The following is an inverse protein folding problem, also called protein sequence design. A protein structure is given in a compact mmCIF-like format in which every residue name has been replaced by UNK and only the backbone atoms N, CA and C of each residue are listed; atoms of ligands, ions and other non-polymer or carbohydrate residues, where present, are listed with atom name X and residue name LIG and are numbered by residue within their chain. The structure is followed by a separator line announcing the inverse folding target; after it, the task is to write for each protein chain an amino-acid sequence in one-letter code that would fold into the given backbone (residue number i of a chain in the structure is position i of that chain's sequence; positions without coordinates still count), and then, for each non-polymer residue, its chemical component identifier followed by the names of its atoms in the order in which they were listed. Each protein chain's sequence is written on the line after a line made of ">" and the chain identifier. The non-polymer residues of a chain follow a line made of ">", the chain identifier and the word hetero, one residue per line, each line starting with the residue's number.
data_IF_512981198504
#
_entry.id   IF_512981198504
#
_cell.length_a   1.000
_cell.length_b   1.000
_cell.length_c   1.000
_cell.angle_alpha   90.00
_cell.angle_beta   90.00
_cell.angle_gamma   90.00
#
_symmetry.space_group_name_H-M   'P 1'
#
loop_
_entity.id
_entity.type
_entity.pdbx_description
1 polymer ?
#
# COMPACT_ATOMS: atom_id res chain seq x y z
N UNK A 1 6.87 18.05 20.25
CA UNK A 1 6.84 18.14 18.65
C UNK A 1 7.00 19.51 18.25
N UNK A 2 8.16 19.70 17.77
CA UNK A 2 8.57 21.41 16.81
C UNK A 2 7.32 21.76 15.82
N UNK A 3 7.48 22.24 15.09
CA UNK A 3 6.24 22.72 13.81
C UNK A 3 7.18 22.28 12.67
N UNK A 4 8.69 21.97 12.88
CA UNK A 4 9.22 21.35 12.12
C UNK A 4 9.00 19.64 11.85
N UNK A 5 9.24 19.22 12.50
CA UNK A 5 8.43 17.93 13.07
C UNK A 5 7.17 17.45 12.47
N UNK A 6 6.18 18.58 12.74
CA UNK A 6 4.96 18.41 11.96
C UNK A 6 4.85 18.60 10.30
N UNK A 7 5.26 19.57 9.97
CA UNK A 7 5.45 19.91 8.70
C UNK A 7 6.62 18.23 7.75
N UNK A 8 7.18 17.73 8.42
CA UNK A 8 8.17 16.54 8.05
C UNK A 8 7.22 15.48 7.37
N UNK A 9 6.21 15.14 9.14
CA UNK A 9 5.07 14.09 9.01
C UNK A 9 4.22 14.38 7.82
N UNK A 10 3.29 15.22 7.75
CA UNK A 10 3.01 15.92 6.78
C UNK A 10 3.20 15.73 5.24
N UNK A 11 4.29 16.23 5.24
CA UNK A 11 4.78 16.22 3.95
C UNK A 11 5.63 14.42 3.33
N UNK A 12 5.59 13.51 4.88
CA UNK A 12 5.60 12.57 4.18
C UNK A 12 4.48 11.88 3.83
N UNK A 13 3.46 12.15 4.55
CA UNK A 13 1.97 11.26 3.98
C UNK A 13 1.62 11.47 3.19
N UNK A 14 1.47 12.83 2.27
CA UNK A 14 1.36 13.62 1.10
C UNK A 14 1.94 12.38 0.22
N UNK A 15 3.82 12.51 0.29
CA UNK A 15 3.81 11.32 -0.74
C UNK A 15 3.55 10.06 -0.59
N UNK A 16 3.46 9.36 0.82
CA UNK A 16 2.70 8.13 0.83
C UNK A 16 1.34 8.21 0.43
N UNK A 17 0.50 8.99 0.16
CA UNK A 17 -0.43 8.80 -0.26
C UNK A 17 -0.34 9.40 -2.00
N UNK A 18 0.17 10.09 -2.31
CA UNK A 18 0.36 10.24 -4.22
C UNK A 18 1.05 9.02 -4.41
N UNK A 19 2.15 8.07 -3.83
CA UNK A 19 2.36 7.00 -4.11
C UNK A 19 1.58 5.75 -3.91
N UNK A 20 0.36 5.78 -2.97
CA UNK A 20 -0.14 4.95 -2.98
C UNK A 20 -1.66 4.72 -4.49
N UNK A 21 -1.60 5.84 -4.67
CA UNK A 21 -2.41 6.52 -5.89
C UNK A 21 -1.81 6.15 -7.22
N UNK A 22 -0.99 6.22 -7.15
CA UNK A 22 0.01 5.62 -8.57
C UNK A 22 -0.04 4.50 -8.68
N UNK A 23 0.41 3.81 -7.34
CA UNK A 23 0.45 2.16 -7.71
C UNK A 23 -0.61 1.65 -7.49
N UNK A 24 -1.17 2.07 -7.08
CA UNK A 24 -2.53 1.75 -7.32
C UNK A 24 -3.23 1.56 -8.86
N UNK A 25 -3.05 2.73 -9.78
CA UNK A 25 -3.39 2.85 -11.04
C UNK A 25 -2.42 1.95 -11.74
N UNK A 26 -1.29 2.03 -11.46
CA UNK A 26 -0.05 1.17 -12.23
C UNK A 26 -0.65 -0.29 -11.71
N UNK A 27 -0.88 -0.86 -10.82
CA UNK A 27 -1.25 -2.21 -10.85
C UNK A 27 -3.03 -2.24 -11.70
N UNK A 28 -3.66 -1.69 -11.70
CA UNK A 28 -4.97 -1.67 -12.92
C UNK A 28 -4.20 -1.84 -14.24
N UNK A 29 -3.21 -0.58 -14.33
CA UNK A 29 -2.40 -0.60 -15.69
C UNK A 29 -2.00 -2.17 -16.28
N UNK A 30 -1.08 -2.57 -14.80
CA UNK A 30 -0.34 -3.79 -15.26
C UNK A 30 -1.17 -5.33 -15.54
N UNK A 31 -2.12 -5.31 -14.71
CA UNK A 31 -3.34 -6.24 -14.72
C UNK A 31 -4.20 -6.51 -16.10
N UNK A 32 -4.48 -5.07 -16.43
CA UNK A 32 -5.00 -5.17 -18.08
C UNK A 32 -4.08 -5.15 -19.46
N UNK A 33 -3.02 -4.47 -19.29
CA UNK A 33 -1.71 -4.97 -19.78
C UNK A 33 -1.55 -6.25 -20.75
N UNK A 34 -1.24 -7.20 -18.96
CA UNK A 34 -1.28 -8.58 -18.92
C UNK A 34 -2.32 -9.78 -19.30
N UNK A 35 -3.68 -9.09 -19.35
CA UNK A 35 -4.72 -9.66 -20.06
C UNK A 35 -5.10 -9.20 -21.39
N UNK A 36 -4.71 -8.07 -22.35
CA UNK A 36 -4.73 -8.12 -23.63
C UNK A 36 -4.11 -8.43 -24.38
N UNK A 37 -2.36 -8.52 -23.35
CA UNK A 37 -1.15 -8.84 -24.65
C UNK A 37 -0.25 -9.98 -24.48
N UNK A 38 -0.73 -11.07 -23.16
CA UNK A 38 0.13 -11.70 -22.83
C UNK A 38 -0.61 -13.38 -22.84
N UNK A 39 -1.95 -13.19 -21.95
CA UNK A 39 -2.66 -14.33 -21.22
C UNK A 39 -4.30 -13.69 -20.74
N UNK A 40 -5.03 -14.14 -21.11
CA UNK A 40 -6.38 -13.14 -20.92
C UNK A 40 -6.96 -14.74 -19.38
N UNK A 41 -5.81 -14.70 -18.49
CA UNK A 41 -5.92 -14.86 -17.24
C UNK A 41 -5.88 -14.19 -16.26
N UNK A 42 -7.12 -13.60 -15.81
CA UNK A 42 -7.59 -13.12 -14.22
C UNK A 42 -6.65 -13.22 -13.48
N UNK A 43 -6.64 -14.28 -12.70
CA UNK A 43 -5.91 -14.66 -11.67
C UNK A 43 -4.26 -14.45 -11.54
N UNK A 44 -3.69 -14.64 -12.84
CA UNK A 44 -2.14 -14.47 -13.34
C UNK A 44 -2.05 -13.05 -13.42
N UNK A 45 -2.90 -12.40 -14.10
CA UNK A 45 -2.86 -10.86 -14.62
C UNK A 45 -2.69 -10.51 -13.24
N UNK A 46 -3.22 -10.35 -11.99
CA UNK A 46 -3.51 -9.50 -10.67
C UNK A 46 -1.98 -10.18 -9.69
N UNK A 47 -1.67 -11.02 -9.82
CA UNK A 47 -0.79 -12.16 -9.08
C UNK A 47 0.73 -11.35 -9.79
N UNK A 48 0.98 -11.00 -11.22
CA UNK A 48 2.11 -10.29 -11.62
C UNK A 48 1.62 -8.70 -11.50
N UNK A 49 0.60 -7.83 -11.59
CA UNK A 49 0.09 -6.50 -11.13
C UNK A 49 0.70 -6.53 -10.01
N UNK A 50 0.29 -7.22 -9.01
CA UNK A 50 0.47 -7.31 -7.48
C UNK A 50 2.08 -7.28 -7.10
N UNK A 51 2.75 -8.15 -7.51
CA UNK A 51 4.01 -8.16 -7.31
C UNK A 51 4.87 -6.58 -7.62
N UNK A 52 4.52 -6.24 -9.56
CA UNK A 52 4.79 -4.75 -10.07
C UNK A 52 4.78 -4.12 -8.90
N UNK A 53 3.31 -3.81 -8.65
CA UNK A 53 2.78 -2.47 -7.96
C UNK A 53 3.56 -2.85 -6.48
N UNK A 54 4.04 -3.82 -5.56
CA UNK A 54 5.08 -4.33 -4.68
C UNK A 54 6.31 -3.24 -4.88
N UNK A 55 6.78 -4.28 -5.59
CA UNK A 55 8.46 -3.58 -6.13
C UNK A 55 8.16 -2.07 -6.18
N UNK A 56 7.13 -1.49 -6.96
CA UNK A 56 7.46 -0.32 -7.24
C UNK A 56 7.44 0.69 -6.21
N UNK A 57 5.73 0.21 -5.23
CA UNK A 57 5.75 0.76 -3.71
C UNK A 57 6.98 0.68 -3.14
N UNK A 58 7.80 -0.04 -2.85
CA UNK A 58 8.59 -0.32 -2.04
C UNK A 58 9.63 0.55 -2.05
N UNK A 59 9.69 0.88 -3.33
CA UNK A 59 11.13 1.47 -4.36
C UNK A 59 10.49 2.74 -3.71
N UNK A 60 9.50 3.24 -4.28
CA UNK A 60 9.29 4.62 -4.25
C UNK A 60 8.92 5.75 -2.68
N UNK A 61 8.33 4.34 -1.73
CA UNK A 61 7.85 4.96 -0.50
C UNK A 61 9.45 4.93 0.38
N UNK A 62 10.36 3.64 0.22
CA UNK A 62 11.83 3.57 0.49
C UNK A 62 12.39 5.43 0.17
N UNK A 63 12.74 5.50 -1.25
CA UNK A 63 13.47 6.52 -1.97
C UNK A 63 13.16 8.06 -1.94
N UNK A 64 11.76 8.30 -2.01
CA UNK A 64 10.99 9.53 -1.77
C UNK A 64 10.10 9.60 -0.95
N UNK A 65 9.19 8.71 -0.44
CA UNK A 65 8.50 9.10 0.90
C UNK A 65 8.84 8.98 1.94
N UNK A 66 9.86 8.13 2.53
CA UNK A 66 10.69 8.14 3.81
C UNK A 66 11.89 8.82 3.40
N UNK A 67 12.99 8.81 2.68
CA UNK A 67 14.22 9.71 1.68
C UNK A 67 15.01 8.58 2.71
N UNK A 68 14.79 7.10 2.75
CA UNK A 68 15.38 6.69 2.86
C UNK A 68 16.60 5.48 2.14
N UNK A 69 17.66 4.76 2.65
CA UNK A 69 18.26 3.75 1.93
C UNK A 69 17.65 2.27 1.28
N UNK A 70 17.51 2.19 0.46
CA UNK A 70 17.17 0.81 -0.11
C UNK A 70 18.13 -0.16 0.49
N UNK A 71 17.46 -1.10 1.60
CA UNK A 71 18.66 -2.61 2.39
C UNK A 71 17.76 -3.39 2.09
N UNK A 72 18.05 -5.03 2.76
CA UNK A 72 17.11 -5.82 3.14
C UNK A 72 16.39 -6.28 4.07
N UNK A 73 17.47 -5.22 5.14
CA UNK A 73 16.35 -4.63 6.22
C UNK A 73 15.16 -4.30 5.93
N UNK A 74 15.05 -2.60 5.21
CA UNK A 74 14.06 -2.19 5.36
C UNK A 74 12.97 -2.85 3.82
N UNK A 75 13.40 -3.79 3.24
CA UNK A 75 12.35 -4.78 2.50
C UNK A 75 12.05 -5.70 3.35
N UNK A 76 12.59 -6.19 4.44
CA UNK A 76 11.93 -7.70 5.28
C UNK A 76 10.73 -6.51 6.11
N UNK A 77 11.30 -5.80 6.60
CA UNK A 77 10.04 -4.76 7.35
C UNK A 77 8.52 -4.38 6.85
N UNK A 78 9.13 -3.94 5.52
CA UNK A 78 8.27 -3.59 4.14
C UNK A 78 7.22 -4.63 3.87
N UNK A 79 8.09 -5.69 3.88
CA UNK A 79 6.81 -6.60 3.79
C UNK A 79 6.02 -7.28 4.77
N UNK A 80 6.50 -7.63 6.15
CA UNK A 80 5.91 -7.39 7.42
C UNK A 80 4.82 -6.51 7.33
N UNK A 81 4.90 -5.23 7.36
CA UNK A 81 4.20 -4.25 7.23
C UNK A 81 2.92 -4.25 6.07
N UNK A 82 3.26 -4.76 5.10
CA UNK A 82 2.78 -5.43 3.89
C UNK A 82 1.38 -6.22 4.08
N UNK A 83 1.82 -7.60 4.91
CA UNK A 83 1.30 -8.71 5.21
C UNK A 83 0.48 -8.38 6.15
N UNK A 84 0.70 -7.40 7.43
CA UNK A 84 -0.04 -7.11 8.28
C UNK A 84 -1.03 -5.95 7.69
N UNK A 85 -0.79 -5.40 6.88
CA UNK A 85 -1.83 -4.63 6.22
C UNK A 85 -2.91 -5.27 5.80
N UNK A 86 -2.62 -6.29 4.88
CA UNK A 86 -3.37 -7.29 4.08
C UNK A 86 -4.04 -8.21 5.14
N UNK A 87 -3.53 -8.64 6.04
CA UNK A 87 -4.46 -9.39 7.41
C UNK A 87 -5.34 -8.09 7.60
N UNK A 88 -5.19 -7.09 7.83
CA UNK A 88 -6.19 -5.82 8.57
C UNK A 88 -6.90 -5.63 7.23
N UNK A 89 -6.51 -5.57 6.00
CA UNK A 89 -7.92 -5.69 4.95
C UNK A 89 -8.86 -6.90 5.47
N UNK A 90 -8.46 -7.92 5.26
CA UNK A 90 -9.31 -8.96 5.13
C UNK A 90 -10.32 -8.95 6.85
N UNK A 91 -9.69 -8.29 7.53
CA UNK A 91 -10.30 -8.41 8.92
C UNK A 91 -11.49 -7.45 8.93
N UNK A 92 -10.87 -6.07 8.32
CA UNK A 92 -12.01 -5.11 8.38
C UNK A 92 -13.03 -5.44 7.22
N UNK A 93 -12.90 -5.79 5.91
CA UNK A 93 -13.86 -6.17 5.40
C UNK A 93 -14.61 -7.60 5.66
N UNK A 94 -14.51 -8.54 6.04
CA UNK A 94 -15.01 -9.39 7.03
C UNK A 94 -16.02 -9.13 8.17
N UNK A 95 -15.20 -7.49 9.09
CA UNK A 95 -16.17 -7.15 10.11
C UNK A 95 -17.27 -6.54 9.62
N UNK A 96 -16.71 -5.80 8.45
CA UNK A 96 -17.93 -4.86 8.08
C UNK A 96 -19.24 -5.96 7.28
N UNK A 97 -19.27 -6.88 6.67
CA UNK A 97 -19.75 -8.03 5.92
C UNK A 97 -20.12 -8.86 7.03
N UNK A 98 -20.17 -9.22 8.01
CA UNK A 98 -20.96 -9.65 9.43
C UNK A 98 -21.61 -8.53 9.95
N UNK A 99 -20.79 -7.16 10.00
CA UNK A 99 -22.35 -6.34 10.54
C UNK A 99 -23.39 -5.31 9.93
N UNK A 100 -23.53 -6.47 8.57
CA UNK A 100 -24.27 -6.36 7.31
C UNK A 100 -23.87 -5.16 6.78
N UNK A 101 -23.08 -4.49 6.70
CA UNK A 101 -23.01 -3.20 5.82
C UNK A 101 -23.06 -3.38 4.20
N UNK A 102 -23.50 -2.15 3.41
CA UNK A 102 -22.82 -2.38 2.24
C UNK A 102 -21.57 -2.81 1.71
N UNK A 103 -21.55 -3.71 0.99
CA UNK A 103 -20.25 -3.97 0.48
C UNK A 103 -19.08 -2.47 -0.13
N UNK A 104 -19.19 -1.73 -0.42
CA UNK A 104 -19.23 0.06 -0.64
C UNK A 104 -18.66 0.33 0.61
N UNK A 105 -19.21 0.21 1.61
CA UNK A 105 -18.97 0.77 3.20
C UNK A 105 -17.77 -0.09 3.63
N UNK A 106 -17.52 -1.51 3.47
CA UNK A 106 -16.85 -2.11 3.52
C UNK A 106 -15.33 -1.94 2.50
N UNK A 107 -15.26 -1.64 1.53
CA UNK A 107 -14.26 -1.37 0.68
C UNK A 107 -13.75 -0.06 0.94
N UNK A 108 -14.70 1.26 1.12
CA UNK A 108 -14.21 2.31 2.14
C UNK A 108 -13.51 2.56 3.31
N UNK A 109 -14.19 1.81 4.01
CA UNK A 109 -13.06 1.39 5.52
C UNK A 109 -11.98 0.86 5.51
N UNK A 110 -11.81 0.02 4.32
CA UNK A 110 -10.57 -1.06 3.91
C UNK A 110 -9.34 0.11 3.36
N UNK A 111 -9.77 1.22 2.14
CA UNK A 111 -9.77 1.69 1.74
C UNK A 111 -8.96 3.32 2.74
N UNK A 112 -9.42 3.45 3.89
CA UNK A 112 -8.86 4.38 4.73
C UNK A 112 -8.33 3.82 5.98
N UNK A 113 -8.49 2.97 6.51
CA UNK A 113 -7.81 2.50 7.68
C UNK A 113 -6.58 2.01 7.10
N UNK A 114 -6.06 0.88 5.85
CA UNK A 114 -4.93 0.50 5.51
C UNK A 114 -3.85 1.54 5.48
N UNK A 115 -4.24 2.35 4.53
CA UNK A 115 -2.81 3.96 4.51
C UNK A 115 -2.53 4.21 5.45
N UNK A 116 -3.35 4.28 6.63
CA UNK A 116 -3.38 4.77 7.99
C UNK A 116 -2.72 4.03 8.63
N UNK A 117 -2.97 2.78 8.52
CA UNK A 117 -1.76 1.68 9.45
C UNK A 117 -0.71 1.68 8.85
N UNK A 118 -0.57 1.62 7.62
CA UNK A 118 0.66 1.06 7.10
C UNK A 118 1.82 2.37 6.99
N UNK A 119 1.45 3.70 6.62
CA UNK A 119 2.05 5.20 7.09
C UNK A 119 3.19 5.25 8.34
N UNK A 120 1.77 4.88 9.71
CA UNK A 120 1.97 4.83 10.65
C UNK A 120 3.27 3.66 11.05
N UNK A 121 3.09 2.57 10.47
CA UNK A 121 4.10 1.97 10.75
C UNK A 121 5.89 1.76 9.99
N UNK A 122 5.10 2.33 8.78
CA UNK A 122 6.53 2.92 8.27
C UNK A 122 7.04 3.88 8.74
N UNK A 123 6.50 4.95 9.02
CA UNK A 123 7.03 6.01 9.37
C UNK A 123 7.48 6.35 10.82
N UNK A 124 7.17 5.10 11.30
CA UNK A 124 7.59 4.76 12.97
C UNK A 124 8.57 3.71 13.48
N UNK A 125 8.65 2.28 11.79
CA UNK A 125 9.58 1.46 12.36
C UNK A 125 10.07 1.19 11.21
N UNK A 126 9.34 1.11 10.23
CA UNK A 126 9.97 0.44 9.18
C UNK A 126 11.86 1.47 8.37
N UNK A 127 11.04 2.56 8.33
CA UNK A 127 12.30 3.90 8.50
C UNK A 127 12.76 4.27 9.22
N UNK A 128 12.84 4.10 9.88
CA UNK A 128 13.51 4.09 11.13
C UNK A 128 14.71 3.66 11.34
#
# INVERSE_FOLDING_TARGET
>A
MTSADRSALIQRGLRFAVTGLFVTALHALVAVLFINFVAPQPPLANGVAFVVATVVSYVINTTWSFSARLHGKTLLRFMLVSCGGFCLAMFVAWAAQIAGLHYLLGIGAVALIIPAFTFVLHNFWTYR
#
